data_IF_129660579584
#
_entry.id   IF_129660579584
#
_cell.length_a   1.000
_cell.length_b   1.000
_cell.length_c   1.000
_cell.angle_alpha   90.00
_cell.angle_beta   90.00
_cell.angle_gamma   90.00
#
_symmetry.space_group_name_H-M   'P 1'
#
loop_
_entity.id
_entity.type
_entity.pdbx_description
1 polymer ?
#
# COMPACT_ATOMS: atom_id res chain seq x y z
N UNK A 1 27.45 21.34 20.14
CA UNK A 1 25.85 21.18 21.27
C UNK A 1 25.43 20.34 21.03
N UNK A 2 25.30 19.28 22.05
CA UNK A 2 24.52 18.46 22.76
C UNK A 2 23.22 17.86 22.00
N UNK A 3 22.47 17.29 21.26
CA UNK A 3 21.44 17.27 20.59
C UNK A 3 20.71 16.41 22.07
N UNK A 4 20.03 16.26 23.23
CA UNK A 4 19.88 15.70 23.79
C UNK A 4 18.48 15.25 23.17
N UNK A 5 18.64 13.62 23.71
CA UNK A 5 16.67 13.02 23.44
C UNK A 5 15.52 13.68 23.67
N UNK A 6 14.98 13.56 22.95
CA UNK A 6 13.59 14.57 23.20
C UNK A 6 12.15 14.00 23.92
N UNK A 7 13.33 12.65 24.42
CA UNK A 7 11.45 12.07 25.28
C UNK A 7 10.55 10.90 24.17
N UNK A 8 10.76 11.54 23.24
CA UNK A 8 9.46 10.84 22.85
C UNK A 8 9.95 9.62 21.60
N UNK A 9 10.91 8.95 22.53
CA UNK A 9 11.22 7.69 21.47
C UNK A 9 9.85 6.40 21.90
N UNK A 10 9.39 6.42 23.08
CA UNK A 10 8.31 5.29 23.20
C UNK A 10 7.14 5.37 22.55
N UNK A 11 6.72 6.96 22.11
CA UNK A 11 5.84 7.14 21.12
C UNK A 11 6.29 7.06 19.67
N UNK A 12 7.48 7.12 19.34
CA UNK A 12 7.38 6.51 18.03
C UNK A 12 8.12 4.95 18.08
N UNK A 13 8.23 4.40 18.76
CA UNK A 13 8.20 2.48 18.76
C UNK A 13 6.60 2.32 18.97
N UNK A 14 5.89 3.27 19.70
CA UNK A 14 4.28 2.51 19.18
C UNK A 14 4.22 2.59 17.78
N UNK A 15 4.40 4.19 17.59
CA UNK A 15 4.47 4.26 16.01
C UNK A 15 4.24 3.25 15.15
N UNK A 16 6.17 3.71 15.12
CA UNK A 16 6.46 1.74 14.48
C UNK A 16 5.66 0.37 14.73
N UNK A 17 5.08 0.21 15.31
CA UNK A 17 4.22 -1.22 15.55
C UNK A 17 2.80 -0.79 14.91
N UNK A 18 2.29 0.15 15.16
CA UNK A 18 0.80 0.41 15.09
C UNK A 18 1.29 0.32 12.74
N UNK A 19 2.43 0.91 12.36
CA UNK A 19 2.68 1.24 10.85
C UNK A 19 2.82 0.00 10.44
N UNK A 20 3.88 -0.65 11.02
CA UNK A 20 3.92 -1.99 10.83
C UNK A 20 2.72 -3.61 11.07
N UNK A 21 2.29 -2.92 11.72
CA UNK A 21 0.83 -3.72 11.88
C UNK A 21 -0.09 -3.90 10.70
N UNK A 22 -0.39 -2.77 10.75
CA UNK A 22 -1.28 -2.22 9.15
C UNK A 22 -0.17 -2.45 7.90
N UNK A 23 0.65 -2.41 7.95
CA UNK A 23 1.34 -3.24 6.55
C UNK A 23 1.07 -4.41 6.42
N UNK A 24 1.42 -5.55 7.71
CA UNK A 24 1.26 -6.93 7.51
C UNK A 24 -0.26 -7.24 7.40
N UNK A 25 -0.67 -6.46 7.79
CA UNK A 25 -2.54 -6.81 7.44
C UNK A 25 -3.12 -6.64 6.24
N UNK A 26 -2.35 -5.60 5.10
CA UNK A 26 -2.36 -5.49 4.13
C UNK A 26 -1.82 -6.86 3.43
N UNK A 27 -0.54 -7.12 3.71
CA UNK A 27 0.07 -7.87 3.25
C UNK A 27 -0.01 -9.46 3.07
N UNK A 28 -0.67 -9.88 4.30
CA UNK A 28 -1.84 -10.91 4.68
C UNK A 28 -2.95 -10.88 3.82
N UNK A 29 -3.55 -9.76 3.67
CA UNK A 29 -4.70 -10.04 2.22
C UNK A 29 -4.55 -10.07 1.05
N UNK A 30 -3.50 -9.22 0.42
CA UNK A 30 -2.81 -9.68 -1.08
C UNK A 30 -2.44 -11.13 -0.76
N UNK A 31 -1.42 -11.53 -0.02
CA UNK A 31 -1.17 -12.77 -0.53
C UNK A 31 -2.54 -14.31 0.00
N UNK A 32 -3.46 -14.11 0.32
CA UNK A 32 -4.99 -14.65 0.28
C UNK A 32 -5.17 -14.59 -0.94
N UNK A 33 -5.55 -13.77 -1.86
CA UNK A 33 -5.86 -13.32 -2.98
C UNK A 33 -5.15 -14.49 -3.95
N UNK A 34 -6.65 -15.23 -4.50
CA UNK A 34 -6.26 -15.81 -5.91
C UNK A 34 -7.28 -15.46 -6.73
N UNK A 35 -5.77 -16.00 -7.62
CA UNK A 35 -6.15 -15.28 -9.32
C UNK A 35 -6.30 -16.74 -10.20
N UNK A 36 -7.58 -17.47 -10.70
CA UNK A 36 -7.51 -18.54 -11.45
C UNK A 36 -8.27 -17.70 -12.95
N UNK A 37 -7.85 -17.19 -13.63
CA UNK A 37 -8.86 -17.02 -14.88
C UNK A 37 -8.46 -18.57 -15.69
N UNK A 38 -9.17 -18.29 -16.63
CA UNK A 38 -9.59 -19.14 -17.73
C UNK A 38 -8.86 -18.87 -18.95
N UNK A 39 -8.37 -19.56 -20.13
CA UNK A 39 -7.40 -18.90 -20.65
C UNK A 39 -8.29 -18.21 -21.60
N UNK A 40 -9.07 -17.61 -21.61
CA UNK A 40 -10.09 -16.77 -22.32
C UNK A 40 -10.18 -15.58 -21.60
N UNK A 41 -10.31 -15.66 -20.16
CA UNK A 41 -10.06 -14.49 -19.62
C UNK A 41 -9.08 -14.02 -19.21
N UNK A 42 -7.87 -14.66 -19.11
CA UNK A 42 -6.20 -14.34 -18.98
C UNK A 42 -5.99 -12.81 -19.29
N UNK A 43 -6.87 -12.24 -20.64
CA UNK A 43 -6.54 -11.05 -21.07
C UNK A 43 -7.51 -9.86 -20.82
N UNK A 44 -8.42 -9.93 -19.97
CA UNK A 44 -9.18 -9.09 -19.51
C UNK A 44 -8.53 -8.37 -18.48
N UNK A 45 -9.48 -7.08 -18.37
CA UNK A 45 -8.92 -6.07 -17.68
C UNK A 45 -8.30 -6.10 -16.40
N UNK A 46 -9.59 -6.77 -15.77
CA UNK A 46 -9.63 -7.30 -14.07
C UNK A 46 -8.49 -7.52 -13.99
N UNK A 47 -8.10 -9.49 -14.75
CA UNK A 47 -7.57 -10.32 -14.53
C UNK A 47 -5.73 -9.59 -14.72
N UNK A 48 -5.88 -9.15 -15.52
CA UNK A 48 -4.15 -8.52 -15.61
C UNK A 48 -4.01 -6.95 -14.45
N UNK A 49 -5.27 -6.57 -14.17
CA UNK A 49 -4.79 -5.75 -12.70
C UNK A 49 -4.63 -6.58 -11.76
N UNK A 50 -5.33 -7.68 -11.33
CA UNK A 50 -5.21 -8.34 -10.03
C UNK A 50 -3.67 -9.14 -10.39
N UNK A 51 -3.27 -9.47 -11.04
CA UNK A 51 -2.09 -10.20 -11.38
C UNK A 51 -0.67 -9.21 -10.87
N UNK A 52 -1.13 -7.90 -11.74
CA UNK A 52 0.16 -6.94 -11.36
C UNK A 52 -0.04 -6.49 -10.00
N UNK A 53 -0.98 -6.57 -9.11
CA UNK A 53 -1.39 -6.46 -7.98
C UNK A 53 -0.46 -7.78 -6.94
N UNK A 54 -0.76 -8.68 -7.23
CA UNK A 54 -0.28 -9.80 -6.90
C UNK A 54 1.52 -9.70 -6.70
N UNK A 55 2.27 -9.98 -8.08
CA UNK A 55 3.41 -9.05 -8.40
C UNK A 55 3.94 -8.22 -7.75
N UNK A 56 3.25 -6.81 -7.72
CA UNK A 56 3.87 -5.88 -6.86
C UNK A 56 3.77 -6.45 -5.58
N UNK A 57 2.45 -6.90 -4.38
CA UNK A 57 2.85 -7.38 -3.22
C UNK A 57 3.93 -8.28 -2.90
N UNK A 58 3.75 -9.15 -3.94
CA UNK A 58 5.44 -10.02 -3.68
C UNK A 58 6.69 -9.27 -3.98
N UNK A 59 6.87 -8.30 -5.03
CA UNK A 59 7.74 -7.08 -4.61
C UNK A 59 8.03 -6.81 -3.70
N UNK A 60 6.85 -5.73 -3.16
CA UNK A 60 6.96 -5.52 -1.35
C UNK A 60 7.49 -6.35 -0.45
N UNK A 61 7.33 -7.72 -0.46
CA UNK A 61 7.90 -8.38 0.79
C UNK A 61 9.23 -8.71 0.41
N UNK A 62 9.76 -9.12 -0.80
CA UNK A 62 11.19 -9.47 -1.45
C UNK A 62 12.23 -8.04 -0.69
N UNK A 63 11.44 -6.66 -0.72
CA UNK A 63 12.17 -5.91 -0.68
C UNK A 63 12.77 -5.43 0.83
N UNK A 64 14.02 -5.60 1.51
CA UNK A 64 14.66 -5.23 2.83
C UNK A 64 14.34 -4.13 2.81
N UNK A 65 14.17 -4.16 4.45
CA UNK A 65 14.19 -2.94 5.34
C UNK A 65 15.42 -2.24 4.68
N UNK A 66 15.37 -0.52 4.50
CA UNK A 66 16.79 -0.20 4.14
C UNK A 66 17.42 0.55 5.35
N UNK A 67 18.53 -0.17 5.72
CA UNK A 67 18.94 0.21 6.76
C UNK A 67 19.83 1.05 6.99
N UNK A 68 20.23 1.43 6.07
CA UNK A 68 21.79 2.50 5.38
C UNK A 68 21.38 4.09 4.68
N UNK A 69 21.54 4.78 5.36
CA UNK A 69 22.32 5.85 4.85
C UNK A 69 22.91 6.88 6.39
N UNK A 70 24.52 6.22 6.15
CA UNK A 70 25.56 6.90 6.99
C UNK A 70 25.52 7.85 7.72
N UNK A 71 24.95 7.01 9.53
CA UNK A 71 25.19 7.64 10.64
C UNK A 71 26.72 7.96 11.16
N UNK A 72 27.45 9.01 11.05
CA UNK A 72 28.54 9.42 11.85
C UNK A 72 27.37 10.14 12.53
N UNK A 73 27.14 9.36 13.97
CA UNK A 73 26.32 10.29 14.84
C UNK A 73 25.85 9.37 15.97
N UNK A 74 26.22 10.18 16.98
CA UNK A 74 25.91 9.70 18.73
C UNK A 74 26.52 8.26 19.02
N UNK A 75 26.99 8.20 19.97
CA UNK A 75 27.72 7.06 20.58
C UNK A 75 26.37 5.64 20.62
N UNK A 76 27.02 4.58 19.92
CA UNK A 76 26.45 2.91 19.82
C UNK A 76 25.61 3.03 21.29
N UNK A 77 24.01 3.16 21.08
CA UNK A 77 23.52 2.71 22.38
C UNK A 77 22.71 4.09 23.05
N UNK A 78 23.07 5.17 23.02
CA UNK A 78 22.45 6.51 23.33
C UNK A 78 21.20 6.71 22.85
N UNK A 79 20.43 7.30 23.28
CA UNK A 79 19.13 7.70 23.21
C UNK A 79 18.64 8.26 21.80
N UNK A 80 19.87 8.85 21.56
CA UNK A 80 19.82 9.98 20.26
C UNK A 80 19.90 9.07 18.90
N UNK A 81 20.63 7.90 18.86
CA UNK A 81 20.73 7.46 18.39
C UNK A 81 19.65 6.46 18.15
N UNK A 82 19.17 5.87 19.44
CA UNK A 82 17.57 5.21 19.06
C UNK A 82 16.57 6.21 18.43
N UNK A 83 16.42 7.66 18.78
CA UNK A 83 15.97 8.55 18.14
C UNK A 83 15.96 8.81 16.49
N UNK A 84 16.76 8.56 16.54
CA UNK A 84 17.05 8.77 14.96
C UNK A 84 17.22 7.57 14.04
N UNK A 85 16.96 6.79 14.43
CA UNK A 85 16.45 5.19 13.99
C UNK A 85 15.27 5.03 13.91
N UNK A 86 14.43 5.18 15.39
CA UNK A 86 12.74 5.06 15.10
C UNK A 86 12.73 6.19 14.21
N UNK A 87 12.84 7.26 14.13
CA UNK A 87 12.45 8.25 12.67
C UNK A 87 12.65 7.68 11.38
N UNK A 88 13.81 7.01 11.05
CA UNK A 88 14.06 6.37 10.06
C UNK A 88 13.21 5.23 9.73
N UNK A 89 12.79 4.30 10.72
CA UNK A 89 11.77 3.40 10.95
C UNK A 89 10.46 4.02 10.42
N UNK A 90 10.31 4.69 11.07
CA UNK A 90 9.03 5.78 11.03
C UNK A 90 8.73 5.88 8.98
N UNK A 91 9.30 6.42 8.29
CA UNK A 91 9.69 6.74 7.34
C UNK A 91 9.86 5.69 6.33
N UNK A 92 10.51 4.71 6.69
CA UNK A 92 10.54 3.46 5.75
C UNK A 92 9.14 2.90 5.67
N UNK A 93 8.51 2.15 7.27
CA UNK A 93 7.26 1.71 7.31
C UNK A 93 6.30 2.42 6.57
N UNK A 94 6.19 4.05 6.97
CA UNK A 94 5.20 4.79 6.21
C UNK A 94 5.30 4.69 4.88
N UNK A 95 6.29 4.37 4.19
CA UNK A 95 6.26 4.33 2.57
C UNK A 95 5.77 3.19 2.19
N UNK A 96 6.12 1.96 2.75
CA UNK A 96 5.66 0.27 2.70
C UNK A 96 4.20 0.33 3.08
N UNK A 97 4.10 1.12 4.01
CA UNK A 97 2.23 1.28 3.91
C UNK A 97 1.11 1.62 2.90
N UNK A 98 1.79 2.78 2.30
CA UNK A 98 1.51 3.46 1.73
C UNK A 98 1.39 2.87 0.33
N UNK A 99 2.53 2.52 -0.37
CA UNK A 99 2.84 1.61 -1.56
C UNK A 99 1.74 -0.24 -1.34
N UNK A 100 1.68 -0.16 -0.21
CA UNK A 100 1.11 -1.69 -0.02
C UNK A 100 -0.77 -1.22 0.13
N UNK A 101 -0.77 -0.19 0.43
CA UNK A 101 -2.27 0.02 0.40
C UNK A 101 -3.03 0.72 -0.97
N UNK A 102 -1.88 1.06 -1.63
CA UNK A 102 -2.45 1.55 -3.21
C UNK A 102 -2.70 0.22 -3.99
N UNK A 103 -1.54 -1.01 -3.47
CA UNK A 103 -1.71 -2.22 -4.19
C UNK A 103 -3.28 -2.94 -3.41
N UNK A 104 -3.25 -3.05 -2.39
CA UNK A 104 -4.47 -3.13 -1.98
C UNK A 104 -5.75 -2.88 -2.69
N UNK A 105 -5.82 -0.97 -2.87
CA UNK A 105 -7.33 -0.98 -2.82
C UNK A 105 -7.69 -0.99 -4.60
N UNK A 106 -6.12 -1.22 -5.47
CA UNK A 106 -6.40 -1.55 -7.10
C UNK A 106 -6.68 -3.15 -6.90
N UNK A 107 -6.02 -4.08 -6.11
CA UNK A 107 -6.50 -5.43 -6.32
C UNK A 107 -8.50 -5.91 -5.98
N UNK A 108 -8.60 -4.98 -5.03
CA UNK A 108 -10.05 -5.07 -4.24
C UNK A 108 -10.99 -4.04 -5.32
N UNK A 109 -10.67 -3.30 -6.43
CA UNK A 109 -11.22 -3.18 -7.47
C UNK A 109 -11.41 -4.06 -8.15
N UNK A 110 -10.51 -4.64 -8.80
CA UNK A 110 -10.49 -6.03 -9.46
C UNK A 110 -11.13 -6.88 -9.24
N UNK A 111 -10.96 -7.84 -7.87
CA UNK A 111 -11.66 -8.56 -7.45
C UNK A 111 -13.39 -7.86 -7.76
N UNK A 112 -13.47 -6.79 -7.30
CA UNK A 112 -15.25 -6.43 -7.49
C UNK A 112 -15.42 -6.20 -9.07
N UNK A 113 -14.47 -6.14 -10.36
CA UNK A 113 -15.13 -6.45 -11.45
C UNK A 113 -15.02 -7.84 -11.75
N UNK A 114 -14.13 -8.38 -11.09
CA UNK A 114 -14.38 -9.99 -11.19
C UNK A 114 -15.67 -10.68 -10.90
N UNK A 115 -15.79 -10.39 -9.52
CA UNK A 115 -17.28 -10.51 -9.07
C UNK A 115 -18.37 -10.42 -9.99
N UNK A 116 -18.41 -9.25 -10.52
CA UNK A 116 -19.39 -8.16 -11.37
C UNK A 116 -19.65 -9.06 -12.69
N UNK A 117 -18.42 -9.51 -13.31
CA UNK A 117 -18.25 -10.04 -14.77
C UNK A 117 -19.33 -11.64 -14.17
N UNK A 118 -18.76 -12.27 -12.91
CA UNK A 118 -19.45 -13.41 -13.17
C UNK A 118 -20.69 -13.57 -12.97
N UNK A 119 -21.08 -12.52 -12.09
CA UNK A 119 -22.45 -12.69 -11.90
C UNK A 119 -23.35 -11.84 -13.54
N UNK A 120 -22.57 -11.53 -14.29
CA UNK A 120 -23.34 -11.29 -15.63
C UNK A 120 -23.03 -12.24 -16.08
N UNK A 121 -22.55 -13.08 -16.70
CA UNK A 121 -22.38 -14.31 -17.29
C UNK A 121 -23.02 -15.53 -16.35
N UNK A 122 -23.11 -15.82 -15.67
CA UNK A 122 -23.74 -16.74 -14.95
C UNK A 122 -23.53 -18.25 -15.05
N UNK A 123 -21.68 -18.17 -15.53
CA UNK A 123 -21.27 -19.09 -16.14
C UNK A 123 -21.50 -19.55 -17.67
N UNK A 124 -22.27 -18.53 -18.57
CA UNK A 124 -21.83 -18.93 -20.02
C UNK A 124 -20.86 -17.99 -20.75
N UNK A 125 -20.83 -18.17 -21.67
CA UNK A 125 -19.66 -17.52 -22.43
C UNK A 125 -20.19 -16.31 -22.87
N UNK A 126 -19.58 -15.44 -22.53
CA UNK A 126 -20.00 -13.36 -22.97
C UNK A 126 -20.46 -14.02 -24.55
N UNK A 127 -21.58 -12.87 -24.91
CA UNK A 127 -22.27 -12.71 -25.79
C UNK A 127 -22.63 -11.72 -25.99
N UNK A 128 -23.75 -11.34 -27.48
CA UNK A 128 -24.31 -9.96 -28.01
C UNK A 128 -25.07 -9.70 -26.78
N UNK A 129 -26.00 -9.97 -25.84
CA UNK A 129 -26.57 -10.10 -24.81
C UNK A 129 -25.95 -9.28 -23.66
N UNK A 130 -24.90 -9.76 -23.54
CA UNK A 130 -24.07 -9.30 -22.20
C UNK A 130 -23.35 -8.19 -22.66
N UNK A 131 -22.79 -7.81 -23.91
CA UNK A 131 -22.20 -6.44 -24.26
C UNK A 131 -22.52 -5.68 -23.53
N UNK A 132 -23.87 -5.19 -23.14
CA UNK A 132 -23.82 -3.83 -22.64
C UNK A 132 -23.11 -3.29 -20.85
N UNK A 133 -23.60 -4.67 -20.28
CA UNK A 133 -23.28 -5.18 -19.11
C UNK A 133 -21.92 -5.35 -18.84
N UNK A 134 -21.15 -5.93 -19.68
CA UNK A 134 -19.41 -6.02 -19.35
C UNK A 134 -18.62 -5.16 -19.42
N UNK A 135 -19.11 -3.96 -20.89
CA UNK A 135 -18.62 -3.05 -20.75
C UNK A 135 -19.16 -1.53 -19.35
N UNK A 136 -19.74 -1.37 -19.32
CA UNK A 136 -20.41 -0.99 -17.73
C UNK A 136 -19.57 -1.31 -17.58
N UNK A 137 -19.43 -2.59 -16.42
CA UNK A 137 -18.63 -2.97 -15.19
C UNK A 137 -17.03 -2.74 -15.93
N UNK A 138 -16.46 -2.76 -16.76
CA UNK A 138 -15.72 -2.15 -17.53
C UNK A 138 -14.85 -1.06 -17.47
N UNK A 139 -16.35 0.33 -17.77
CA UNK A 139 -16.08 1.65 -17.52
C UNK A 139 -16.25 1.88 -15.91
N UNK A 140 -16.35 1.05 -14.83
CA UNK A 140 -16.79 1.09 -13.57
C UNK A 140 -15.59 0.69 -12.96
N UNK A 141 -14.74 -0.32 -13.32
CA UNK A 141 -13.15 -0.38 -12.85
C UNK A 141 -12.44 0.58 -13.58
N UNK A 142 -12.12 1.53 -14.51
CA UNK A 142 -11.59 2.20 -15.12
C UNK A 142 -11.91 3.68 -14.53
N UNK A 143 -12.69 3.54 -13.68
CA UNK A 143 -13.43 4.68 -12.77
C UNK A 143 -12.68 4.91 -11.68
N UNK A 144 -13.06 3.47 -11.25
CA UNK A 144 -12.20 3.02 -9.80
C UNK A 144 -11.04 3.24 -9.75
N UNK A 145 -9.78 2.82 -10.92
CA UNK A 145 -9.00 2.77 -10.66
C UNK A 145 -8.24 4.11 -11.08
N UNK A 146 -8.99 4.63 -11.83
CA UNK A 146 -8.01 6.19 -11.70
C UNK A 146 -8.15 7.02 -10.72
N UNK A 147 -9.56 6.82 -9.19
CA UNK A 147 -9.85 7.39 -8.43
C UNK A 147 -9.01 7.11 -7.01
N UNK A 148 -7.80 5.99 -7.23
CA UNK A 148 -6.88 5.56 -6.68
C UNK A 148 -5.34 6.68 -6.98
N UNK A 149 -5.73 7.83 -6.59
CA UNK A 149 -4.90 8.57 -6.55
C UNK A 149 -3.68 8.50 -5.15
N UNK A 150 -2.26 9.21 -5.48
CA UNK A 150 -1.69 9.05 -4.26
C UNK A 150 -2.33 10.13 -3.06
N UNK A 151 -2.88 11.27 -3.53
CA UNK A 151 -3.38 12.40 -2.28
C UNK A 151 -4.50 11.42 -1.94
N UNK A 152 -5.85 10.75 -2.60
CA UNK A 152 -6.87 10.34 -1.64
C UNK A 152 -6.04 9.32 -0.95
N UNK A 153 -4.96 8.58 -1.14
CA UNK A 153 -4.28 6.94 -0.50
C UNK A 153 -3.74 7.69 0.81
N UNK A 154 -2.71 8.74 0.87
CA UNK A 154 -2.48 9.52 1.54
C UNK A 154 -3.54 10.20 2.94
N UNK A 155 -4.32 10.91 2.10
CA UNK A 155 -5.76 11.77 3.10
C UNK A 155 -6.32 10.27 3.85
N UNK A 156 -6.59 8.67 3.23
CA UNK A 156 -7.84 8.20 3.77
C UNK A 156 -6.57 7.40 4.69
N UNK A 157 -5.10 7.21 4.88
CA UNK A 157 -4.48 6.58 5.66
C UNK A 157 -4.18 7.53 6.77
N UNK A 158 -3.76 9.27 6.58
CA UNK A 158 -3.95 10.17 7.23
C UNK A 158 -5.35 10.24 8.50
N UNK A 159 -6.77 9.86 7.57
CA UNK A 159 -7.81 10.25 8.28
C UNK A 159 -8.08 9.17 9.25
N UNK A 160 -8.08 7.75 8.90
CA UNK A 160 -7.75 6.46 9.57
C UNK A 160 -6.67 6.54 11.10
N UNK A 161 -5.40 6.94 10.91
CA UNK A 161 -4.70 6.72 11.82
C UNK A 161 -5.19 8.04 12.86
N UNK A 162 -5.70 9.24 12.47
CA UNK A 162 -6.63 10.35 13.24
C UNK A 162 -7.75 10.11 13.97
N UNK A 163 -8.24 9.20 13.57
CA UNK A 163 -9.79 8.51 13.95
C UNK A 163 -9.49 7.49 15.02
N UNK A 164 -7.90 7.08 15.18
CA UNK A 164 -7.53 6.38 15.86
C UNK A 164 -6.79 6.81 17.04
N UNK A 165 -6.71 8.37 17.43
CA UNK A 165 -5.76 8.67 17.98
C UNK A 165 -4.41 8.63 18.11
N UNK A 166 -4.18 8.05 16.83
CA UNK A 166 -2.25 7.62 16.64
C UNK A 166 -1.44 8.73 16.70
N UNK A 167 -0.35 8.71 17.14
CA UNK A 167 0.52 9.66 16.70
C UNK A 167 0.92 9.99 15.66
N UNK A 168 0.87 11.06 14.89
CA UNK A 168 1.29 11.36 13.66
C UNK A 168 2.72 12.61 13.34
N UNK A 169 3.02 12.89 14.43
CA UNK A 169 3.69 14.33 14.45
C UNK A 169 5.65 13.94 13.18
N UNK A 170 5.47 12.66 13.05
CA UNK A 170 6.89 12.39 12.84
C UNK A 170 6.80 11.75 11.46
N UNK A 171 5.46 11.32 11.24
CA UNK A 171 4.98 10.29 10.15
C UNK A 171 5.46 11.30 8.55
N UNK A 172 5.64 11.06 7.58
CA UNK A 172 6.49 11.55 6.24
C UNK A 172 5.31 12.37 5.78
N UNK A 173 5.44 13.44 5.38
CA UNK A 173 4.65 13.88 3.74
C UNK A 173 4.68 13.31 2.81
N UNK A 174 2.93 13.50 2.06
CA UNK A 174 3.09 12.65 0.61
C UNK A 174 4.38 13.29 -0.16
N UNK A 175 4.59 14.24 0.11
CA UNK A 175 5.66 15.01 -1.26
C UNK A 175 7.20 14.43 -0.80
N UNK A 176 7.38 13.75 0.35
CA UNK A 176 8.56 13.00 0.97
C UNK A 176 8.18 11.38 0.01
N UNK A 177 7.33 11.13 0.49
CA UNK A 177 6.87 9.57 -0.42
C UNK A 177 7.19 9.71 -1.29
N UNK A 178 6.87 10.84 -2.39
CA UNK A 178 6.33 10.59 -3.99
C UNK A 178 7.94 10.70 -4.52
N UNK A 179 8.60 12.04 -3.86
CA UNK A 179 10.23 11.29 -3.90
C UNK A 179 10.90 10.44 -3.94
N UNK A 180 10.94 9.51 -2.51
CA UNK A 180 11.48 8.46 -2.54
C UNK A 180 10.65 7.66 -3.42
N UNK A 181 9.60 7.18 -4.01
CA UNK A 181 8.92 6.42 -5.10
C UNK A 181 9.70 6.94 -5.94
N UNK A 182 10.20 8.21 -6.68
CA UNK A 182 10.24 8.85 -8.18
C UNK A 182 12.21 8.33 -8.50
N UNK A 183 12.91 8.40 -7.05
CA UNK A 183 14.25 8.20 -6.90
C UNK A 183 14.66 6.85 -6.92
N UNK A 184 13.43 5.69 -7.34
CA UNK A 184 14.06 4.39 -7.30
C UNK A 184 13.83 3.89 -8.74
N UNK A 185 14.06 4.97 -9.44
CA UNK A 185 14.38 4.63 -11.01
C UNK A 185 16.12 4.10 -11.00
#
# INVERSE_FOLDING_TARGET
MYIMADGLNNARAIRVQEIMNDYRNIQNYIAQIRASPSAEEYNEEGYMVLRQCIAQGQQLLATPFRPDVNGKGAPEGSEEAVQVHLRRIIIDASLRRFKAQKVYLRATAALKWINARSQILQGQSPHAGHAPALQQVRNQLRVELSAITDARVDAALRQADMAAGRWLEEDPPLANMQRTLSSGH
#
